data_IF_395301182676
#
_entry.id   IF_395301182676
#
_cell.length_a   1.000
_cell.length_b   1.000
_cell.length_c   1.000
_cell.angle_alpha   90.00
_cell.angle_beta   90.00
_cell.angle_gamma   90.00
#
_symmetry.space_group_name_H-M   'P 1'
#
loop_
_entity.id
_entity.type
_entity.pdbx_description
1 polymer ?
#
# COMPACT_ATOMS: atom_id res chain seq x y z
N UNK A 1 -23.92 16.22 -6.88
CA UNK A 1 -23.97 15.85 -5.67
C UNK A 1 -23.16 16.64 -4.89
N UNK A 2 -23.25 16.72 -3.38
CA UNK A 2 -22.83 18.10 -2.51
C UNK A 2 -21.27 17.84 -2.57
N UNK A 3 -20.61 18.47 -2.50
CA UNK A 3 -19.40 18.24 -2.36
C UNK A 3 -19.17 17.58 -0.50
N UNK A 4 -18.30 16.91 -0.12
CA UNK A 4 -18.48 16.07 1.20
C UNK A 4 -18.71 14.49 0.91
N UNK A 5 -19.62 14.10 -0.05
CA UNK A 5 -20.20 13.11 -0.41
C UNK A 5 -19.15 12.03 -1.33
N UNK A 6 -19.15 10.90 -0.50
CA UNK A 6 -17.70 9.89 -1.06
C UNK A 6 -19.08 9.37 -2.03
N UNK A 7 -18.60 8.58 -3.21
CA UNK A 7 -18.99 7.54 -4.18
C UNK A 7 -18.27 6.87 -4.02
N UNK A 8 -18.61 5.52 -4.30
CA UNK A 8 -18.45 4.29 -4.18
C UNK A 8 -18.79 3.36 -5.19
N UNK A 9 -18.00 2.49 -5.31
CA UNK A 9 -18.63 1.09 -6.44
C UNK A 9 -18.62 -0.32 -5.77
N UNK A 10 -18.76 -0.02 -4.24
CA UNK A 10 -18.77 -0.84 -2.96
C UNK A 10 -19.53 -2.04 -3.45
N UNK A 11 -20.73 -1.69 -4.22
CA UNK A 11 -21.92 -3.23 -4.27
C UNK A 11 -21.67 -3.55 -5.23
N UNK A 12 -21.01 -2.51 -6.61
CA UNK A 12 -20.37 -3.36 -7.47
C UNK A 12 -19.05 -3.39 -8.28
N UNK A 13 -18.25 -3.79 -7.63
CA UNK A 13 -16.57 -3.55 -7.81
C UNK A 13 -16.40 -3.97 -8.98
N UNK A 14 -15.49 -3.00 -9.52
CA UNK A 14 -14.72 -3.36 -11.15
C UNK A 14 -13.91 -4.44 -11.35
N UNK A 15 -13.24 -5.13 -10.10
CA UNK A 15 -12.71 -6.37 -10.28
C UNK A 15 -12.55 -6.92 -8.96
N UNK A 16 -13.10 -8.37 -8.66
CA UNK A 16 -13.07 -9.43 -8.15
C UNK A 16 -12.26 -10.49 -8.12
N UNK A 17 -12.23 -11.62 -6.89
CA UNK A 17 -10.86 -12.69 -6.91
C UNK A 17 -9.92 -12.89 -7.32
N UNK A 18 -8.84 -11.23 -7.19
CA UNK A 18 -7.70 -11.19 -7.52
C UNK A 18 -6.99 -12.24 -6.57
N UNK A 19 -5.27 -12.30 -6.93
CA UNK A 19 -4.50 -12.30 -5.68
C UNK A 19 -2.95 -11.75 -6.55
N UNK A 20 -2.44 -11.62 -4.88
CA UNK A 20 -1.04 -11.93 -5.33
C UNK A 20 -0.19 -12.76 -4.07
N UNK A 21 1.12 -13.63 -5.02
CA UNK A 21 1.73 -14.18 -4.27
C UNK A 21 3.27 -13.00 -3.96
N UNK A 22 3.50 -13.06 -2.58
CA UNK A 22 4.68 -12.40 -2.26
C UNK A 22 5.61 -13.65 -1.44
N UNK A 23 6.78 -13.05 -1.47
CA UNK A 23 8.09 -13.80 -1.27
C UNK A 23 8.31 -12.75 0.45
N UNK A 24 8.68 -13.67 1.17
CA UNK A 24 9.50 -13.03 2.42
C UNK A 24 10.28 -13.86 2.84
N UNK A 25 11.78 -13.60 3.08
CA UNK A 25 13.17 -14.04 3.57
C UNK A 25 12.61 -14.20 5.01
N UNK A 26 13.07 -16.03 5.38
CA UNK A 26 12.77 -16.05 7.04
C UNK A 26 14.08 -16.79 7.38
N UNK A 27 14.43 -17.65 8.52
CA UNK A 27 14.94 -18.15 8.82
C UNK A 27 15.32 -19.21 8.53
N UNK A 28 14.16 -19.75 8.21
CA UNK A 28 13.89 -20.92 6.88
C UNK A 28 13.92 -21.10 6.13
N UNK A 29 14.85 -19.93 4.80
CA UNK A 29 14.53 -19.55 3.91
C UNK A 29 13.49 -19.07 2.95
N UNK A 30 13.16 -18.91 1.80
CA UNK A 30 12.28 -17.86 1.10
C UNK A 30 10.72 -18.74 1.04
N UNK A 31 9.71 -18.10 1.91
CA UNK A 31 8.55 -18.52 1.96
C UNK A 31 7.45 -17.50 1.13
N UNK A 32 6.78 -18.36 0.37
CA UNK A 32 5.54 -17.20 -0.60
C UNK A 32 4.42 -17.35 -0.11
N UNK A 33 3.47 -16.27 0.43
CA UNK A 33 2.43 -16.71 0.99
C UNK A 33 1.52 -15.87 -0.43
N UNK A 34 0.20 -16.45 -0.99
CA UNK A 34 -0.49 -16.15 -1.50
C UNK A 34 -1.66 -15.20 -0.46
N UNK A 35 -1.58 -14.28 -1.01
CA UNK A 35 -2.58 -13.08 -0.74
C UNK A 35 -3.89 -12.60 -1.77
N UNK A 36 -4.97 -13.40 -1.40
CA UNK A 36 -6.38 -12.85 -1.77
C UNK A 36 -6.76 -11.65 -1.92
N UNK A 37 -7.24 -11.35 -3.41
CA UNK A 37 -7.99 -10.08 -3.54
C UNK A 37 -9.14 -10.47 -3.20
N UNK A 38 -10.37 -9.50 -2.36
CA UNK A 38 -11.65 -10.27 -2.15
C UNK A 38 -12.60 -9.06 -3.87
N UNK A 39 -12.18 -7.44 -3.46
CA UNK A 39 -12.45 -6.48 -5.04
C UNK A 39 -11.54 -5.56 -5.10
N UNK A 40 -11.60 -5.15 -6.04
CA UNK A 40 -11.00 -3.40 -6.27
C UNK A 40 -12.27 -3.07 -7.03
N UNK A 41 -12.27 -1.77 -5.84
CA UNK A 41 -13.36 -0.48 -6.54
C UNK A 41 -13.17 0.69 -6.65
N UNK A 42 -13.73 1.67 -7.21
CA UNK A 42 -13.34 3.15 -7.37
C UNK A 42 -14.08 3.64 -6.51
N UNK A 43 -13.65 5.06 -5.90
CA UNK A 43 -13.91 5.90 -5.07
C UNK A 43 -13.79 7.25 -5.28
N UNK A 44 -14.87 8.52 -4.87
CA UNK A 44 -13.90 9.76 -5.27
C UNK A 44 -13.48 10.53 -3.76
N UNK A 45 -12.20 10.64 -3.61
CA UNK A 45 -12.11 11.45 -2.74
C UNK A 45 -13.05 13.15 -2.35
N UNK A 46 -13.21 12.82 -0.99
CA UNK A 46 -14.50 13.71 -0.80
C UNK A 46 -13.55 15.33 -0.40
N UNK A 47 -11.93 15.81 -0.20
CA UNK A 47 -11.75 16.39 0.65
C UNK A 47 -10.81 15.97 2.46
N UNK A 48 -10.93 17.02 2.58
CA UNK A 48 -10.18 17.30 4.37
C UNK A 48 -11.36 18.00 5.10
N UNK A 49 -11.26 17.73 5.91
CA UNK A 49 -12.37 18.29 7.08
C UNK A 49 -11.18 18.69 8.27
N UNK A 50 -11.02 19.66 8.83
CA UNK A 50 -9.94 20.22 10.05
C UNK A 50 -10.62 20.90 11.15
N UNK A 51 -10.95 20.01 11.95
CA UNK A 51 -11.80 20.50 13.39
C UNK A 51 -11.19 21.68 14.11
N UNK A 52 -10.89 22.73 14.27
CA UNK A 52 -10.39 23.64 15.21
C UNK A 52 -11.48 24.31 16.89
N UNK A 53 -10.06 24.49 17.38
CA UNK A 53 -11.03 24.07 18.73
C UNK A 53 -11.18 22.90 19.00
N UNK A 54 -11.46 23.18 20.60
CA UNK A 54 -11.77 21.54 22.17
C UNK A 54 -10.51 20.86 21.50
N UNK A 55 -10.54 19.79 22.79
CA UNK A 55 -9.46 18.80 23.18
C UNK A 55 -9.21 17.47 22.32
N UNK A 56 -9.87 17.23 21.71
CA UNK A 56 -10.45 15.95 20.55
C UNK A 56 -9.63 16.40 19.54
N UNK A 57 -10.23 16.88 18.85
CA UNK A 57 -10.19 17.27 17.01
C UNK A 57 -11.52 16.79 16.81
N UNK A 58 -12.64 16.11 17.22
CA UNK A 58 -13.41 16.07 16.61
C UNK A 58 -14.77 17.43 16.34
N UNK A 59 -15.70 17.07 15.26
CA UNK A 59 -16.67 18.13 15.25
C UNK A 59 -17.44 18.02 16.71
N UNK A 60 -17.72 17.49 17.66
CA UNK A 60 -17.78 17.76 18.68
C UNK A 60 -17.20 19.02 19.45
N UNK A 61 -17.54 19.60 20.35
CA UNK A 61 -16.29 20.41 20.71
C UNK A 61 -15.61 21.43 19.99
N UNK A 62 -15.40 21.54 18.64
CA UNK A 62 -15.07 22.12 18.11
C UNK A 62 -15.78 23.70 18.07
N UNK A 63 -14.56 24.56 17.35
CA UNK A 63 -15.24 26.24 17.69
C UNK A 63 -15.73 26.20 15.86
N UNK A 64 -15.25 25.64 15.70
CA UNK A 64 -15.29 25.43 13.92
C UNK A 64 -14.81 24.55 12.78
N UNK A 65 -14.97 24.29 11.81
CA UNK A 65 -14.49 23.28 10.61
C UNK A 65 -13.98 24.19 9.75
N UNK A 66 -12.79 23.67 9.16
CA UNK A 66 -12.16 24.04 7.88
C UNK A 66 -11.99 22.80 6.86
N UNK A 67 -12.62 23.08 5.67
CA UNK A 67 -12.78 22.33 4.63
C UNK A 67 -11.86 22.67 3.84
N UNK A 68 -10.85 22.03 3.44
CA UNK A 68 -9.81 21.66 2.32
C UNK A 68 -10.40 20.63 0.81
N UNK A 69 -10.92 21.57 -0.20
CA UNK A 69 -11.30 20.97 -0.91
C UNK A 69 -10.53 20.39 -2.41
N UNK A 70 -9.21 20.59 -2.18
CA UNK A 70 -7.95 20.29 -2.90
C UNK A 70 -8.31 19.01 -3.46
N UNK A 71 -8.15 18.02 -3.10
CA UNK A 71 -8.83 16.51 -3.38
C UNK A 71 -9.80 16.16 -3.11
N UNK A 72 -10.77 17.13 -3.34
CA UNK A 72 -11.78 16.84 -3.69
C UNK A 72 -12.33 16.72 -5.62
N UNK A 73 -12.93 15.09 -5.53
CA UNK A 73 -12.68 14.40 -6.97
C UNK A 73 -11.89 14.01 -7.34
N UNK A 74 -11.04 13.60 -6.80
CA UNK A 74 -9.90 12.79 -7.16
C UNK A 74 -9.88 11.43 -7.37
N UNK A 75 -10.22 10.32 -8.32
CA UNK A 75 -10.21 9.48 -8.41
C UNK A 75 -9.78 8.23 -7.43
N UNK A 76 -10.21 7.65 -6.58
CA UNK A 76 -9.49 6.34 -5.59
C UNK A 76 -9.35 5.19 -5.67
N UNK A 77 -8.83 4.47 -5.69
CA UNK A 77 -8.88 2.35 -5.85
C UNK A 77 -9.08 2.04 -4.28
N UNK A 78 -9.71 1.63 -3.86
CA UNK A 78 -9.65 1.03 -2.71
C UNK A 78 -9.32 -0.70 -2.89
N UNK A 79 -8.33 -1.51 -2.74
CA UNK A 79 -7.79 -3.12 -2.90
C UNK A 79 -8.37 -3.81 -1.40
N UNK A 80 -9.24 -4.71 -1.58
CA UNK A 80 -9.96 -5.15 -0.29
C UNK A 80 -9.22 -6.51 -0.44
N UNK A 81 -8.49 -7.03 0.40
CA UNK A 81 -7.87 -8.53 0.35
C UNK A 81 -8.78 -9.44 1.38
N UNK A 82 -8.98 -10.32 1.38
CA UNK A 82 -9.39 -11.33 1.80
C UNK A 82 -8.99 -11.53 3.06
N UNK A 83 -8.90 -12.50 4.02
CA UNK A 83 -8.66 -12.48 5.34
C UNK A 83 -7.09 -13.70 4.78
N UNK A 84 -5.83 -13.27 5.42
CA UNK A 84 -4.89 -14.32 4.92
C UNK A 84 -4.21 -15.29 6.18
N UNK A 85 -4.26 -16.52 5.52
CA UNK A 85 -4.46 -17.33 6.64
C UNK A 85 -2.96 -17.60 6.52
N UNK A 86 -2.70 -18.35 7.83
CA UNK A 86 -1.91 -19.57 7.97
C UNK A 86 -0.15 -18.58 8.06
N UNK A 87 -0.50 -17.53 8.04
CA UNK A 87 1.00 -16.35 8.07
C UNK A 87 1.62 -16.65 9.45
N UNK A 88 1.03 -16.73 10.28
CA UNK A 88 1.38 -17.26 11.96
C UNK A 88 2.48 -15.76 12.82
N UNK A 89 3.41 -16.28 13.01
CA UNK A 89 4.35 -15.33 13.13
C UNK A 89 4.83 -14.02 12.18
N UNK A 90 4.15 -14.73 10.74
CA UNK A 90 5.10 -13.97 9.71
C UNK A 90 4.46 -13.07 9.12
N UNK A 91 3.01 -12.53 10.38
CA UNK A 91 1.81 -11.74 9.58
C UNK A 91 2.63 -10.11 9.06
N UNK A 92 3.27 -9.68 9.98
CA UNK A 92 3.65 -8.47 9.57
C UNK A 92 4.30 -8.38 8.49
N UNK A 93 5.54 -9.45 8.07
CA UNK A 93 6.46 -9.48 7.10
C UNK A 93 5.26 -9.53 5.68
N UNK A 94 4.64 -10.48 5.65
CA UNK A 94 3.55 -10.54 4.72
C UNK A 94 2.94 -9.16 4.12
N UNK A 95 2.53 -8.50 5.68
CA UNK A 95 1.79 -7.60 5.23
C UNK A 95 2.38 -6.27 4.13
N UNK A 96 3.62 -6.09 4.98
CA UNK A 96 4.82 -5.46 4.33
C UNK A 96 5.13 -5.88 3.17
N UNK A 97 5.07 -6.99 2.48
CA UNK A 97 5.80 -7.50 1.15
C UNK A 97 4.58 -7.43 0.10
N UNK A 98 3.17 -7.41 0.69
CA UNK A 98 2.11 -7.53 -0.10
C UNK A 98 1.78 -5.95 -0.66
N UNK A 99 1.79 -4.90 0.60
CA UNK A 99 1.92 -3.49 0.00
C UNK A 99 3.49 -3.13 -0.82
N UNK A 100 4.11 -3.76 -0.60
CA UNK A 100 5.13 -2.92 -1.19
C UNK A 100 5.07 -3.63 -2.75
N UNK A 101 4.59 -4.99 -2.91
CA UNK A 101 4.09 -5.76 -4.62
C UNK A 101 3.36 -5.06 -5.01
N UNK A 102 2.11 -4.04 -4.54
CA UNK A 102 1.10 -3.50 -4.53
C UNK A 102 1.57 -1.99 -4.82
N UNK A 103 2.26 -1.66 -4.79
CA UNK A 103 2.82 -0.12 -4.95
C UNK A 103 4.13 0.04 -5.79
N UNK A 104 4.51 -1.33 -6.18
CA UNK A 104 5.34 -1.31 -7.34
C UNK A 104 4.88 -1.60 -8.66
N UNK A 105 3.53 -2.29 -8.65
CA UNK A 105 2.30 -2.65 -9.57
C UNK A 105 1.73 -1.47 -9.64
N UNK A 106 1.15 -0.19 -8.97
CA UNK A 106 0.40 0.92 -8.99
C UNK A 106 1.62 1.98 -9.67
N UNK A 107 3.07 1.48 -9.44
CA UNK A 107 3.83 2.88 -9.85
C UNK A 107 4.00 2.19 -11.41
N UNK A 108 4.87 0.96 -11.63
CA UNK A 108 4.84 0.64 -13.04
C UNK A 108 3.12 0.77 -13.79
N UNK A 109 2.42 0.82 -13.89
CA UNK A 109 1.45 1.29 -14.61
C UNK A 109 0.93 2.75 -14.39
N UNK A 110 2.09 3.35 -14.28
CA UNK A 110 2.13 5.13 -14.46
C UNK A 110 0.43 5.66 -13.59
N UNK A 111 -0.44 4.79 -12.37
CA UNK A 111 -1.23 5.36 -12.43
C UNK A 111 -1.72 6.11 -10.57
N UNK A 112 -0.20 6.14 -10.19
CA UNK A 112 -0.20 6.25 -8.84
C UNK A 112 1.46 6.95 -8.79
N UNK A 113 1.81 7.68 -8.18
CA UNK A 113 3.02 7.93 -7.32
C UNK A 113 3.24 7.30 -6.10
N UNK A 114 2.46 6.67 -5.39
CA UNK A 114 2.33 5.54 -4.14
C UNK A 114 2.71 6.66 -3.11
N UNK A 115 2.97 7.28 -3.23
CA UNK A 115 3.46 7.90 -1.87
C UNK A 115 2.96 8.34 -0.28
N UNK A 116 3.32 7.02 0.63
CA UNK A 116 2.20 6.64 1.90
C UNK A 116 2.30 8.00 2.37
N UNK A 117 3.39 8.59 2.50
CA UNK A 117 4.30 9.91 3.08
C UNK A 117 3.26 11.60 2.80
N UNK A 118 2.70 10.90 1.82
CA UNK A 118 2.05 12.42 1.20
C UNK A 118 0.60 12.00 0.95
N UNK A 119 -0.04 10.67 1.17
CA UNK A 119 -1.32 10.28 1.29
C UNK A 119 -1.75 9.14 0.12
N UNK A 120 -1.30 9.61 -0.96
CA UNK A 120 -1.19 8.88 -2.60
C UNK A 120 -1.47 7.12 -2.37
N UNK A 121 -1.01 6.37 -1.20
CA UNK A 121 -1.38 5.50 -0.55
C UNK A 121 -1.41 5.41 0.29
N UNK A 122 -2.13 4.28 1.02
CA UNK A 122 -2.99 4.53 2.55
C UNK A 122 -2.95 2.88 2.63
N UNK A 123 -3.06 2.34 3.98
CA UNK A 123 -3.10 0.78 4.44
C UNK A 123 -4.02 0.99 5.69
N UNK A 124 -4.87 0.74 5.84
CA UNK A 124 -5.59 0.10 7.12
C UNK A 124 -5.12 -1.49 7.25
N UNK A 125 -4.53 -1.80 8.56
CA UNK A 125 -4.52 -3.43 8.48
C UNK A 125 -5.16 -3.65 10.00
N UNK A 126 -6.39 -4.89 9.00
CA UNK A 126 -6.62 -5.59 9.87
C UNK A 126 -6.58 -6.76 10.70
N UNK A 127 -6.25 -6.94 12.24
CA UNK A 127 -5.39 -7.80 12.67
C UNK A 127 -6.36 -8.89 13.70
N UNK A 128 -6.54 -9.52 13.15
CA UNK A 128 -7.34 -11.19 14.51
C UNK A 128 -6.32 -11.77 14.93
N UNK A 129 -6.33 -12.66 16.52
CA UNK A 129 -5.60 -13.44 16.97
C UNK A 129 -6.32 -14.45 17.14
N UNK A 130 -6.33 -15.88 17.47
CA UNK A 130 -7.36 -16.83 18.07
C UNK A 130 -6.05 -17.79 18.43
N UNK A 131 -6.54 -18.86 19.46
CA UNK A 131 -5.75 -19.87 19.99
C UNK A 131 -5.07 -20.61 18.86
N UNK A 132 -3.99 -21.42 18.90
CA UNK A 132 -3.77 -22.61 17.58
C UNK A 132 -5.02 -23.45 17.93
N UNK A 133 -5.56 -24.53 16.76
CA UNK A 133 -6.35 -25.15 16.75
C UNK A 133 -7.69 -25.18 17.21
N UNK A 134 -7.80 -23.74 18.10
CA UNK A 134 -9.16 -23.39 17.85
C UNK A 134 -10.45 -23.94 17.12
N UNK A 135 -9.90 -23.53 16.00
CA UNK A 135 -11.19 -23.66 14.45
C UNK A 135 -11.95 -22.28 14.75
N UNK A 136 -11.69 -21.36 15.64
CA UNK A 136 -12.71 -20.09 15.17
C UNK A 136 -12.00 -18.75 14.96
N UNK A 137 -11.95 -18.20 14.68
CA UNK A 137 -11.64 -16.63 14.05
C UNK A 137 -11.73 -15.73 15.36
N UNK A 138 -10.50 -15.15 15.67
CA UNK A 138 -10.45 -13.91 16.79
C UNK A 138 -11.66 -12.87 16.18
N UNK A 139 -11.89 -11.71 17.49
CA UNK A 139 -12.27 -10.73 16.87
C UNK A 139 -11.13 -9.70 16.03
N UNK A 140 -11.31 -9.24 15.24
CA UNK A 140 -10.28 -7.77 14.60
C UNK A 140 -10.40 -6.91 15.28
N UNK A 141 -9.31 -6.11 15.25
CA UNK A 141 -9.32 -4.96 15.70
C UNK A 141 -8.63 -4.09 13.74
N UNK A 142 -8.71 -2.64 13.73
CA UNK A 142 -8.27 -2.35 12.64
C UNK A 142 -7.57 -0.94 13.15
N UNK A 143 -6.23 -1.42 12.36
CA UNK A 143 -5.48 -0.42 12.50
C UNK A 143 -5.01 0.60 11.40
N UNK A 144 -5.11 2.02 11.94
CA UNK A 144 -5.06 3.37 10.87
C UNK A 144 -3.77 3.50 11.43
N UNK A 145 -3.85 5.33 10.13
CA UNK A 145 -2.45 5.75 10.54
C UNK A 145 -1.45 5.27 10.14
N UNK A 146 -1.01 4.39 9.35
CA UNK A 146 0.14 3.54 8.83
C UNK A 146 0.77 4.49 7.09
N UNK A 147 1.67 5.29 7.75
CA UNK A 147 2.27 6.43 6.56
C UNK A 147 3.30 5.35 6.26
N UNK A 148 3.98 4.34 6.38
CA UNK A 148 5.33 3.66 5.60
C UNK A 148 5.01 2.51 5.61
N UNK A 149 5.48 1.64 4.81
CA UNK A 149 5.90 -0.10 4.94
C UNK A 149 6.44 -0.68 5.77
N UNK A 150 7.36 0.34 6.64
CA UNK A 150 8.09 -0.42 8.13
C UNK A 150 6.72 0.29 9.23
N UNK A 151 6.16 1.27 8.64
CA UNK A 151 4.64 1.13 9.75
C UNK A 151 3.89 0.03 9.48
N UNK A 152 3.56 -0.64 8.18
CA UNK A 152 2.83 -1.66 8.32
C UNK A 152 3.07 -2.74 9.24
N UNK A 153 4.12 -3.04 8.81
CA UNK A 153 5.09 -4.21 9.40
C UNK A 153 5.07 -3.84 11.03
N UNK A 154 5.48 -3.00 11.43
CA UNK A 154 5.26 -2.15 13.40
C UNK A 154 3.93 -2.41 13.43
N UNK A 155 3.03 -1.77 13.21
CA UNK A 155 1.67 -1.97 13.43
C UNK A 155 1.03 -3.13 13.43
N UNK A 156 1.24 -4.20 12.73
CA UNK A 156 0.79 -5.35 12.83
C UNK A 156 1.67 -5.96 14.03
N UNK A 157 2.71 -5.74 13.77
CA UNK A 157 3.01 -6.82 15.23
C UNK A 157 3.10 -5.91 16.35
N UNK A 158 2.98 -4.87 16.90
CA UNK A 158 2.05 -4.11 17.79
C UNK A 158 1.09 -4.39 18.17
N UNK A 159 0.07 -4.78 17.18
CA UNK A 159 -1.37 -5.23 17.88
C UNK A 159 -1.40 -6.66 17.85
N UNK A 160 -0.72 -7.61 17.14
CA UNK A 160 -0.43 -8.79 17.91
C UNK A 160 -0.18 -9.14 18.82
N UNK A 161 1.16 -8.37 19.14
CA UNK A 161 1.33 -8.38 20.86
C UNK A 161 0.55 -8.10 21.75
N UNK A 162 -0.16 -7.08 21.41
CA UNK A 162 -1.36 -6.33 21.98
C UNK A 162 -2.72 -7.65 22.11
N UNK A 163 -2.72 -7.86 21.40
CA UNK A 163 -4.08 -9.20 21.80
C UNK A 163 -3.71 -10.65 22.09
N UNK A 164 -2.27 -10.68 21.77
CA UNK A 164 -1.92 -12.09 22.97
C UNK A 164 -1.65 -11.85 24.19
N UNK A 165 -1.65 -10.39 24.47
CA UNK A 165 -1.51 -10.40 26.04
C UNK A 165 -2.43 -10.32 26.52
N UNK A 166 -3.73 -10.01 26.00
CA UNK A 166 -5.32 -9.84 26.38
C UNK A 166 -5.73 -11.37 26.71
N UNK A 167 -5.54 -12.16 25.66
CA UNK A 167 -6.20 -12.96 25.41
C UNK A 167 -5.10 -14.30 26.27
N UNK A 168 -3.92 -13.96 26.91
CA UNK A 168 -3.45 -14.47 27.87
C UNK A 168 -3.84 -14.50 28.99
N UNK A 169 -4.36 -13.04 29.47
CA UNK A 169 -4.72 -12.84 30.56
C UNK A 169 -6.29 -13.31 31.05
N UNK A 170 -7.19 -13.35 30.12
CA UNK A 170 -8.58 -14.20 29.72
C UNK A 170 -9.18 -13.52 29.21
N UNK A 171 -8.80 -11.99 29.03
CA UNK A 171 -9.86 -10.68 28.23
C UNK A 171 -10.24 -11.17 27.26
N UNK A 172 -11.05 -9.98 26.79
CA UNK A 172 -11.71 -10.13 26.00
C UNK A 172 -11.40 -9.37 24.56
N UNK A 173 -11.12 -9.44 23.10
CA UNK A 173 -10.60 -8.45 21.99
C UNK A 173 -11.79 -7.66 21.92
N UNK A 174 -12.19 -6.00 22.15
CA UNK A 174 -13.28 -5.52 21.36
C UNK A 174 -12.72 -5.25 19.87
N UNK A 175 -13.42 -5.34 18.87
CA UNK A 175 -13.60 -4.87 17.61
C UNK A 175 -14.13 -3.21 17.47
N UNK A 176 -12.80 -2.85 17.21
CA UNK A 176 -12.27 -1.04 17.23
C UNK A 176 -11.74 -0.82 16.51
N UNK A 177 -11.59 0.59 15.76
CA UNK A 177 -10.55 1.44 15.09
C UNK A 177 -9.29 1.86 16.11
N UNK A 178 -8.38 1.06 15.97
CA UNK A 178 -7.00 1.61 16.38
C UNK A 178 -5.94 2.92 15.53
N UNK A 179 -5.42 3.56 16.40
CA UNK A 179 -4.22 4.67 16.07
C UNK A 179 -3.46 4.20 15.95
N UNK A 180 -2.44 3.91 15.23
CA UNK A 180 -0.93 3.53 15.08
C UNK A 180 0.03 4.89 15.78
N UNK A 181 0.69 4.72 16.64
CA UNK A 181 1.85 5.61 17.18
C UNK A 181 3.26 5.35 16.72
N UNK A 182 3.50 6.33 15.75
CA UNK A 182 5.31 5.78 14.98
C UNK A 182 6.11 6.10 16.36
N UNK A 183 6.05 6.99 17.06
CA UNK A 183 7.25 6.67 18.09
C UNK A 183 6.85 5.64 19.06
N UNK A 184 6.30 5.13 19.50
CA UNK A 184 6.28 4.06 20.38
C UNK A 184 5.97 2.34 19.63
N UNK A 185 5.32 2.40 18.55
CA UNK A 185 5.26 1.74 17.78
C UNK A 185 4.01 0.63 18.66
N UNK A 186 3.35 1.45 19.06
CA UNK A 186 1.99 0.79 19.83
C UNK A 186 0.75 1.18 19.11
N UNK A 187 -0.47 0.97 19.36
CA UNK A 187 -1.89 1.13 18.76
C UNK A 187 -3.10 1.95 20.07
N UNK A 188 -3.16 2.84 19.97
CA UNK A 188 -4.08 3.88 20.66
C UNK A 188 -5.93 3.45 20.43
N UNK A 189 -6.68 3.01 21.00
CA UNK A 189 -8.09 3.00 20.40
C UNK A 189 -8.51 4.35 19.80
N UNK A 190 -9.46 4.54 19.09
CA UNK A 190 -9.87 5.74 18.33
C UNK A 190 -11.50 4.95 18.41
N UNK A 191 -12.44 4.97 17.83
CA UNK A 191 -13.70 5.12 17.84
C UNK A 191 -13.85 3.66 17.51
N UNK A 192 -14.95 3.70 18.46
CA UNK A 192 -16.05 2.25 17.85
C UNK A 192 -16.16 1.80 16.71
N UNK A 193 -16.14 0.55 15.92
CA UNK A 193 -16.18 0.39 14.48
C UNK A 193 -17.87 1.19 14.11
N UNK A 194 -18.11 2.01 13.23
CA UNK A 194 -19.31 1.92 12.72
C UNK A 194 -19.71 0.73 12.18
N UNK A 195 -20.92 0.11 11.75
CA UNK A 195 -21.47 -0.95 11.21
C UNK A 195 -21.45 -0.48 9.28
N UNK A 196 -21.67 -1.49 8.51
CA UNK A 196 -21.62 -1.05 6.82
C UNK A 196 -22.99 -0.45 6.50
N UNK A 197 -23.94 -0.29 8.00
CA UNK A 197 -25.15 0.57 7.41
C UNK A 197 -25.19 2.33 8.04
N UNK A 198 -24.29 2.24 8.54
CA UNK A 198 -23.79 3.73 9.06
C UNK A 198 -23.40 4.38 7.90
N UNK A 199 -22.90 3.48 7.02
CA UNK A 199 -22.09 4.42 5.58
C UNK A 199 -23.34 4.32 4.57
N UNK A 200 -24.35 3.96 4.64
CA UNK A 200 -26.09 4.23 3.80
C UNK A 200 -25.41 4.02 2.10
N UNK A 201 -24.58 2.82 1.87
CA UNK A 201 -24.07 2.55 0.75
C UNK A 201 -25.38 2.34 0.20
N UNK A 202 -25.61 2.88 -1.31
CA UNK A 202 -26.14 2.71 -1.93
C UNK A 202 -26.03 2.84 -3.73
N UNK A 203 -26.88 2.39 -4.65
CA UNK A 203 -25.90 2.50 -6.33
C UNK A 203 -26.80 4.38 -6.44
N UNK A 204 -25.26 4.90 -7.00
CA UNK A 204 -25.52 6.19 -7.45
C UNK A 204 -26.56 6.17 -8.42
N UNK A 205 -27.71 6.91 -8.67
CA UNK A 205 -28.81 7.01 -9.33
C UNK A 205 -28.33 7.52 -10.94
N UNK A 206 -27.23 8.04 -11.02
CA UNK A 206 -27.00 8.97 -12.10
C UNK A 206 -25.75 8.56 -12.80
N UNK A 207 -25.76 7.32 -12.35
CA UNK A 207 -24.32 6.66 -12.71
C UNK A 207 -24.67 5.47 -13.50
N UNK A 208 -24.19 4.91 -14.57
CA UNK A 208 -24.55 3.56 -15.54
C UNK A 208 -23.45 2.76 -14.69
N UNK A 209 -23.79 1.54 -14.98
CA UNK A 209 -22.60 0.40 -14.48
C UNK A 209 -21.36 0.05 -15.38
N UNK A 210 -21.22 0.35 -14.96
CA UNK A 210 -19.33 -0.31 -15.49
C UNK A 210 -19.72 -1.49 -16.28
N UNK A 211 -19.19 -1.73 -17.17
CA UNK A 211 -19.23 -3.15 -17.59
C UNK A 211 -18.06 -3.15 -19.36
N UNK A 212 -17.04 -3.20 -18.22
CA UNK A 212 -16.05 -3.35 -19.47
C UNK A 212 -16.51 -5.14 -20.74
N UNK A 213 -16.72 -4.74 -21.42
CA UNK A 213 -16.92 -6.06 -22.85
C UNK A 213 -15.20 -6.99 -22.49
N UNK A 214 -14.92 -8.13 -23.25
CA UNK A 214 -14.54 -9.41 -23.12
C UNK A 214 -13.21 -8.68 -24.37
N UNK A 215 -13.30 -8.00 -25.26
CA UNK A 215 -12.58 -7.56 -25.97
C UNK A 215 -11.85 -6.11 -25.58
N UNK A 216 -12.36 -5.29 -24.71
CA UNK A 216 -11.79 -4.29 -24.42
C UNK A 216 -10.39 -4.91 -22.92
N UNK A 217 -10.85 -5.61 -22.36
CA UNK A 217 -10.46 -6.40 -21.19
C UNK A 217 -9.01 -7.01 -22.13
N UNK A 218 -9.07 -7.49 -22.88
CA UNK A 218 -8.04 -8.42 -23.49
C UNK A 218 -7.33 -7.39 -24.43
N UNK A 219 -7.62 -6.41 -24.88
CA UNK A 219 -6.66 -5.08 -25.06
C UNK A 219 -6.30 -4.05 -23.70
N UNK A 220 -6.42 -4.24 -22.73
CA UNK A 220 -5.27 -3.53 -21.79
C UNK A 220 -4.66 -4.98 -21.18
N UNK A 221 -5.13 -5.82 -21.54
CA UNK A 221 -4.63 -7.18 -21.16
C UNK A 221 -2.97 -7.14 -21.74
N UNK A 222 -3.05 -6.69 -23.22
CA UNK A 222 -1.48 -6.58 -24.02
C UNK A 222 -0.97 -5.31 -23.71
N UNK A 223 -1.62 -4.62 -23.38
CA UNK A 223 -0.99 -2.99 -22.88
C UNK A 223 0.12 -3.82 -21.14
N UNK A 224 -0.54 -4.58 -20.48
CA UNK A 224 0.70 -4.47 -18.75
C UNK A 224 1.70 -4.76 -19.05
N UNK A 225 2.94 -3.64 -18.25
CA UNK A 225 3.83 -4.31 -18.26
C UNK A 225 4.01 -5.50 -17.87
N UNK A 226 5.54 -6.17 -17.77
CA UNK A 226 5.38 -7.22 -16.90
C UNK A 226 5.76 -6.58 -15.81
N UNK A 227 5.31 -7.54 -14.66
CA UNK A 227 5.00 -7.41 -12.99
C UNK A 227 6.32 -7.36 -12.57
N UNK A 228 6.74 -6.10 -11.92
CA UNK A 228 8.21 -5.58 -11.54
C UNK A 228 8.37 -6.78 -10.66
N UNK A 229 7.77 -7.92 -9.72
CA UNK A 229 8.41 -9.18 -9.07
C UNK A 229 9.05 -9.98 -10.11
N UNK A 230 8.62 -10.05 -11.39
CA UNK A 230 8.99 -10.92 -12.25
C UNK A 230 10.23 -10.24 -13.32
N UNK A 231 9.98 -8.87 -13.32
CA UNK A 231 11.16 -8.05 -13.82
C UNK A 231 12.26 -7.94 -13.24
N UNK A 232 12.39 -7.85 -11.99
CA UNK A 232 13.75 -7.67 -11.12
C UNK A 232 14.47 -9.03 -11.12
N UNK A 233 13.54 -9.89 -10.96
CA UNK A 233 13.79 -11.37 -10.82
C UNK A 233 14.99 -11.68 -12.33
N UNK A 234 14.21 -10.96 -13.46
CA UNK A 234 14.47 -11.71 -14.60
C UNK A 234 16.30 -10.81 -15.04
N UNK A 235 16.14 -9.39 -14.42
CA UNK A 235 17.03 -8.83 -14.95
C UNK A 235 18.26 -9.21 -13.85
N UNK A 236 17.69 -9.48 -12.50
CA UNK A 236 18.79 -9.89 -11.48
C UNK A 236 19.70 -11.20 -12.39
N UNK A 237 18.68 -12.20 -12.89
CA UNK A 237 19.28 -13.42 -13.55
C UNK A 237 20.16 -12.82 -15.00
N UNK A 238 19.65 -11.99 -15.53
CA UNK A 238 20.25 -11.85 -16.82
C UNK A 238 21.88 -10.87 -16.66
N UNK A 239 21.98 -10.19 -15.71
CA UNK A 239 22.90 -9.79 -15.20
C UNK A 239 23.85 -9.87 -14.33
N UNK A 240 23.24 -11.03 -13.43
CA UNK A 240 24.02 -11.40 -12.89
C UNK A 240 24.58 -10.76 -11.31
N UNK A 241 23.31 -9.53 -11.22
CA UNK A 241 23.32 -8.61 -9.81
C UNK A 241 22.98 -9.16 -8.65
N UNK A 242 23.93 -9.17 -7.90
CA UNK A 242 23.74 -9.60 -6.37
C UNK A 242 23.12 -9.03 -5.37
N UNK A 243 21.86 -9.72 -4.61
CA UNK A 243 20.53 -9.08 -3.90
C UNK A 243 20.60 -7.87 -3.48
N UNK A 244 21.51 -7.44 -2.55
CA UNK A 244 21.92 -6.18 -1.86
C UNK A 244 22.41 -5.29 -3.35
N UNK A 245 22.85 -5.29 -4.81
CA UNK A 245 22.85 -4.45 -5.63
C UNK A 245 21.57 -4.73 -5.95
N UNK A 246 20.59 -5.30 -6.35
CA UNK A 246 19.08 -5.24 -6.73
C UNK A 246 18.30 -4.63 -5.99
N UNK A 247 18.55 -4.70 -4.49
CA UNK A 247 18.07 -3.78 -3.40
C UNK A 247 18.36 -2.33 -3.57
N UNK A 248 20.22 -2.35 -3.53
CA UNK A 248 19.92 -0.39 -3.94
C UNK A 248 19.49 0.07 -5.18
N UNK A 249 19.30 -0.79 -6.08
CA UNK A 249 18.58 0.08 -7.52
C UNK A 249 17.05 -0.09 -7.30
N UNK A 250 16.69 -0.42 -6.69
CA UNK A 250 15.05 -0.81 -6.40
C UNK A 250 14.40 0.71 -5.36
N UNK A 251 15.72 0.41 -4.07
CA UNK A 251 15.23 1.60 -3.04
C UNK A 251 15.53 3.26 -3.85
N UNK A 252 16.43 2.94 -5.02
CA UNK A 252 16.99 4.35 -5.64
C UNK A 252 16.26 4.51 -6.26
N UNK A 253 15.16 3.66 -6.70
CA UNK A 253 14.08 4.06 -8.06
C UNK A 253 14.86 3.64 -9.41
N UNK A 254 16.24 3.29 -9.59
CA UNK A 254 16.82 3.63 -10.43
C UNK A 254 16.38 2.07 -11.83
N UNK A 255 16.17 1.32 -11.00
CA UNK A 255 16.31 -0.62 -11.90
C UNK A 255 15.58 0.10 -13.69
N UNK A 256 14.67 1.29 -13.27
CA UNK A 256 14.20 1.07 -15.21
C UNK A 256 15.20 1.93 -15.91
N UNK A 257 15.92 2.55 -14.90
CA UNK A 257 17.20 3.67 -15.70
C UNK A 257 18.09 3.37 -16.49
N UNK A 258 18.66 1.82 -14.95
CA UNK A 258 19.87 1.38 -15.29
C UNK A 258 19.04 0.45 -16.61
N UNK A 259 18.27 -0.12 -16.89
CA UNK A 259 18.25 -1.16 -17.80
C UNK A 259 17.87 -0.46 -19.10
N UNK A 260 17.51 1.19 -19.39
CA UNK A 260 16.82 1.69 -20.12
C UNK A 260 18.48 2.01 -20.90
N UNK A 261 19.47 2.36 -20.03
CA UNK A 261 21.19 2.80 -20.47
C UNK A 261 21.96 1.36 -21.13
N UNK A 262 21.40 -0.15 -20.33
CA UNK A 262 21.86 -0.97 -20.79
C UNK A 262 21.18 -1.30 -22.61
N UNK A 263 19.77 -1.48 -22.59
CA UNK A 263 19.50 -1.16 -23.66
C UNK A 263 19.51 -0.55 -24.88
N UNK A 264 20.52 0.45 -24.47
CA UNK A 264 20.94 1.49 -25.26
C UNK A 264 22.95 1.09 -25.40
N UNK A 265 23.47 0.28 -25.30
CA UNK A 265 24.04 -0.68 -25.21
C UNK A 265 25.50 -0.65 -24.09
N UNK A 266 24.96 -0.39 -23.24
CA UNK A 266 25.85 -0.34 -21.86
C UNK A 266 26.09 -1.13 -21.32
N UNK A 267 27.46 -2.01 -20.91
CA UNK A 267 27.40 -2.83 -20.29
C UNK A 267 26.71 -2.72 -18.55
N UNK A 268 25.93 -3.72 -18.16
CA UNK A 268 25.03 -3.67 -16.79
C UNK A 268 25.74 -3.09 -15.54
N UNK A 269 27.38 -3.89 -15.54
CA UNK A 269 27.83 -3.31 -14.19
C UNK A 269 28.86 -2.13 -14.24
N UNK A 270 28.56 -1.56 -15.53
CA UNK A 270 29.04 -0.46 -15.52
C UNK A 270 28.05 0.64 -15.21
N UNK A 271 26.84 0.52 -15.96
CA UNK A 271 25.30 1.10 -15.89
C UNK A 271 24.97 1.03 -14.41
N UNK A 272 24.99 0.19 -13.53
CA UNK A 272 24.36 0.43 -12.36
C UNK A 272 25.50 1.07 -11.79
N UNK A 273 27.07 0.73 -11.72
CA UNK A 273 27.65 1.42 -10.82
C UNK A 273 27.88 3.18 -10.87
N UNK A 274 27.88 3.20 -12.65
CA UNK A 274 27.48 4.55 -12.81
C UNK A 274 26.37 5.56 -11.97
N UNK A 275 25.07 4.82 -12.05
CA UNK A 275 23.81 5.32 -11.99
C UNK A 275 23.81 5.44 -9.84
N UNK A 276 24.13 4.09 -9.15
CA UNK A 276 24.22 3.92 -8.43
C UNK A 276 25.46 4.87 -7.47
N UNK A 277 26.49 5.03 -8.25
CA UNK A 277 27.23 5.93 -7.82
C UNK A 277 27.95 7.31 -7.74
N UNK A 278 28.92 7.82 -9.22
CA UNK A 278 28.54 8.94 -9.35
C UNK A 278 27.55 10.01 -9.85
N UNK A 279 26.79 9.03 -10.53
CA UNK A 279 25.67 10.42 -10.46
C UNK A 279 24.64 10.42 -9.69
N UNK A 280 24.69 9.44 -8.85
CA UNK A 280 23.76 10.08 -7.54
C UNK A 280 24.52 10.41 -6.78
N UNK A 281 26.26 10.68 -6.58
CA UNK A 281 26.92 11.53 -5.57
C UNK A 281 26.53 13.33 -6.33
N UNK A 282 26.45 13.01 -7.16
CA UNK A 282 26.74 14.62 -8.30
C UNK A 282 25.28 15.22 -8.28
N UNK A 283 24.34 13.89 -8.30
CA UNK A 283 22.77 14.74 -7.79
C UNK A 283 22.73 15.36 -6.69
N UNK A 284 23.28 14.68 -5.28
CA UNK A 284 23.43 14.86 -4.14
C UNK A 284 24.14 16.20 -3.78
N UNK A 285 25.15 15.98 -4.52
CA UNK A 285 25.73 17.74 -4.05
C UNK A 285 25.24 18.75 -4.71
N UNK A 286 24.37 18.60 -5.85
CA UNK A 286 23.84 19.64 -6.89
C UNK A 286 22.26 19.61 -6.06
N UNK A 287 21.85 19.18 -5.23
CA UNK A 287 20.42 18.71 -4.53
C UNK A 287 19.70 18.84 -5.56
N UNK A 288 19.71 17.80 -6.70
CA UNK A 288 18.31 17.94 -7.71
C UNK A 288 18.38 16.57 -7.88
N UNK A 289 17.40 16.72 -8.80
CA UNK A 289 16.65 15.27 -9.05
C UNK A 289 18.20 14.43 -10.09
N UNK A 290 17.92 13.17 -9.84
CA UNK A 290 19.01 12.05 -10.49
C UNK A 290 18.59 12.27 -12.10
N UNK A 291 17.53 12.92 -12.56
CA UNK A 291 16.97 12.66 -13.75
C UNK A 291 17.67 13.94 -14.94
N UNK A 292 17.81 15.31 -13.93
CA UNK A 292 18.36 16.40 -14.00
C UNK A 292 19.96 16.26 -14.47
N UNK A 293 20.00 15.46 -13.63
CA UNK A 293 21.53 15.66 -13.85
C UNK A 293 22.42 14.61 -15.16
N UNK A 294 21.44 14.09 -16.25
CA UNK A 294 21.51 13.38 -17.57
C UNK A 294 21.38 14.19 -17.99
N UNK A 295 20.76 15.08 -18.26
CA UNK A 295 20.91 16.35 -19.14
C UNK A 295 22.33 17.73 -18.94
N UNK A 296 22.69 17.59 -18.04
CA UNK A 296 24.40 18.26 -17.59
C UNK A 296 25.54 17.40 -18.57
N UNK A 297 25.20 16.52 -19.03
CA UNK A 297 26.16 15.30 -19.90
C UNK A 297 26.27 15.88 -21.10
N UNK A 298 25.54 16.70 -21.93
CA UNK A 298 25.54 17.23 -23.53
C UNK A 298 26.42 18.79 -23.45
N UNK A 299 26.88 19.01 -22.33
CA UNK A 299 27.82 20.56 -22.50
C UNK A 299 29.38 19.85 -21.86
#
# INVERSE_FOLDING_TARGET
>A
MPKDFQISQYDEPICVNGYLDVEIDTDEGIKVFRVEIERVHMEEDTGKSLHVGGSTGRIHGADYSLLDYNRAGIPLMEVVTRMIPGTGKYAPQVARAYVTELRDILRSLGVSDVKMEQGSLRCDANVSLSPINSGKLGTRSETKNVNSLRSVERAIHGEMIRQGNLLENGERIIQETRHFLEESGETRPGRSKETAEDYRYFQEPDLVPVAPDASWIEEIRKTLPEKPSIHRKRLQVEWSVPDKEMAAMINSELLDTVEATVKLGADPTKARSWWLGEISRLANEKEVCLLYTSDAADE
#
